data_IF_194905639941
#
_entry.id   IF_194905639941
#
_cell.length_a   1.000
_cell.length_b   1.000
_cell.length_c   1.000
_cell.angle_alpha   90.00
_cell.angle_beta   90.00
_cell.angle_gamma   90.00
#
_symmetry.space_group_name_H-M   'P 1'
#
loop_
_entity.id
_entity.type
_entity.pdbx_description
1 polymer ?
#
# COMPACT_ATOMS: atom_id res chain seq x y z
N UNK A 1 6.11 19.14 1.51
CA UNK A 1 4.93 17.92 1.36
C UNK A 1 5.39 16.61 1.19
N UNK A 2 5.87 15.46 2.43
CA UNK A 2 6.46 14.37 2.70
C UNK A 2 5.33 13.74 1.84
N UNK A 3 6.28 12.54 0.73
CA UNK A 3 6.01 11.48 -0.24
C UNK A 3 6.28 10.26 -0.29
N UNK A 4 5.77 9.53 0.20
CA UNK A 4 6.77 7.94 0.26
C UNK A 4 5.66 6.76 -0.41
N UNK A 5 6.64 5.76 -1.08
CA UNK A 5 6.38 4.51 -1.58
C UNK A 5 6.55 3.93 0.04
N UNK A 6 5.07 2.66 -0.25
CA UNK A 6 4.81 1.83 0.60
C UNK A 6 5.20 0.04 0.01
N UNK A 7 5.41 -0.58 -0.05
CA UNK A 7 4.99 -2.25 -0.13
C UNK A 7 4.58 -3.07 1.69
N UNK A 8 3.86 -4.02 1.00
CA UNK A 8 4.20 -5.21 2.12
C UNK A 8 4.05 -6.40 1.86
N UNK A 9 5.39 -7.39 2.27
CA UNK A 9 5.53 -8.60 2.02
C UNK A 9 6.28 -9.32 3.18
N UNK A 10 5.91 -10.71 2.89
CA UNK A 10 7.07 -11.29 3.51
C UNK A 10 8.04 -11.89 3.09
N UNK A 11 8.46 -12.69 3.96
CA UNK A 11 10.27 -13.18 3.21
C UNK A 11 10.33 -13.93 2.57
N UNK A 12 8.41 -15.08 1.93
CA UNK A 12 8.62 -15.94 1.34
C UNK A 12 8.34 -15.35 -0.41
N UNK A 13 7.95 -14.14 -0.23
CA UNK A 13 7.41 -12.82 -1.63
C UNK A 13 8.99 -11.81 -1.54
N UNK A 14 10.33 -12.30 -1.14
CA UNK A 14 10.94 -11.55 -1.34
C UNK A 14 11.55 -11.07 -2.39
N UNK A 15 11.33 -12.17 -3.38
CA UNK A 15 12.26 -12.30 -4.62
C UNK A 15 11.47 -11.53 -5.55
N UNK A 16 9.83 -11.33 -5.53
CA UNK A 16 9.17 -10.87 -6.11
C UNK A 16 9.04 -8.71 -5.78
N UNK A 17 9.17 -8.89 -4.11
CA UNK A 17 9.25 -7.81 -3.74
C UNK A 17 10.78 -6.92 -4.21
N UNK A 18 11.76 -7.53 -3.99
CA UNK A 18 13.17 -6.91 -4.45
C UNK A 18 13.21 -7.03 -5.94
N UNK A 19 12.13 -7.42 -7.00
CA UNK A 19 12.05 -7.32 -8.53
C UNK A 19 11.20 -5.67 -8.69
N UNK A 20 10.48 -5.73 -7.94
CA UNK A 20 9.41 -4.32 -7.61
C UNK A 20 10.20 -3.32 -7.54
N UNK A 21 11.34 -3.60 -6.36
CA UNK A 21 11.57 -2.27 -5.79
C UNK A 21 13.28 -1.62 -6.51
N UNK A 22 13.69 -2.86 -7.19
CA UNK A 22 14.70 -2.72 -8.07
C UNK A 22 14.19 -1.29 -9.59
N UNK A 23 12.97 -2.09 -9.83
CA UNK A 23 11.99 -1.32 -11.02
C UNK A 23 11.54 0.14 -10.45
N UNK A 24 11.72 0.33 -9.14
CA UNK A 24 11.12 1.50 -8.14
C UNK A 24 12.15 2.40 -8.64
N UNK A 25 13.44 1.80 -7.63
CA UNK A 25 15.05 2.91 -7.61
C UNK A 25 15.83 2.96 -9.11
N UNK A 26 14.95 2.01 -10.19
CA UNK A 26 15.67 2.55 -11.32
C UNK A 26 15.03 3.57 -12.02
N UNK A 27 13.39 3.78 -11.76
CA UNK A 27 13.00 4.66 -12.55
C UNK A 27 12.64 5.96 -11.55
N UNK A 28 12.73 6.17 -10.61
CA UNK A 28 12.65 6.93 -9.36
C UNK A 28 13.87 7.21 -8.02
N UNK A 29 15.05 8.08 -9.11
CA UNK A 29 16.04 8.40 -7.52
C UNK A 29 15.40 9.39 -6.88
N UNK A 30 16.45 8.82 -5.60
CA UNK A 30 15.49 9.96 -4.83
C UNK A 30 14.59 9.45 -3.66
N UNK A 31 13.99 8.07 -4.17
CA UNK A 31 12.03 8.01 -3.47
C UNK A 31 13.24 7.30 -2.16
N UNK A 32 12.27 7.29 -1.41
CA UNK A 32 11.38 7.07 -0.11
C UNK A 32 10.87 6.02 0.16
N UNK A 33 11.23 4.03 0.13
CA UNK A 33 9.99 3.23 0.31
C UNK A 33 10.32 2.57 1.49
N UNK A 34 9.19 2.40 2.04
CA UNK A 34 9.27 1.79 3.63
C UNK A 34 8.45 0.42 2.34
N UNK A 35 8.96 -1.15 2.86
CA UNK A 35 8.74 -1.92 3.29
C UNK A 35 8.05 -2.58 4.38
N UNK A 36 6.64 -2.96 4.86
CA UNK A 36 6.43 -3.65 5.72
C UNK A 36 6.24 -4.77 5.40
N UNK A 37 6.67 -5.81 6.76
CA UNK A 37 7.62 -6.95 7.04
C UNK A 37 7.04 -7.19 8.33
N UNK A 38 6.59 -8.52 8.52
CA UNK A 38 7.55 -9.00 10.20
C UNK A 38 8.71 -9.74 9.99
N UNK A 39 9.08 -10.80 8.78
CA UNK A 39 10.39 -11.63 9.06
C UNK A 39 11.89 -11.48 8.34
N UNK A 40 11.40 -10.53 7.30
CA UNK A 40 12.45 -10.01 6.07
C UNK A 40 13.87 -9.43 7.34
N UNK A 41 14.88 -10.16 6.84
CA UNK A 41 16.28 -9.75 8.34
C UNK A 41 16.60 -8.60 7.77
N UNK A 42 17.02 -7.81 8.95
CA UNK A 42 17.49 -6.71 8.89
C UNK A 42 18.67 -6.37 8.02
N UNK A 43 19.85 -7.55 8.11
CA UNK A 43 20.58 -7.22 7.23
C UNK A 43 20.63 -7.17 5.71
N UNK A 44 19.65 -7.80 5.09
CA UNK A 44 19.01 -7.20 3.92
C UNK A 44 18.87 -5.88 3.96
N UNK A 45 18.03 -5.19 4.47
CA UNK A 45 18.03 -3.85 4.46
C UNK A 45 19.37 -2.94 4.58
N UNK A 46 19.72 -3.52 5.14
CA UNK A 46 21.38 -3.10 5.17
C UNK A 46 22.47 -3.22 4.07
N UNK A 47 22.30 -4.43 3.46
CA UNK A 47 22.98 -4.63 2.05
C UNK A 47 21.95 -3.72 0.49
N UNK A 48 20.48 -3.56 1.50
CA UNK A 48 20.12 -3.02 -0.05
C UNK A 48 20.46 -1.83 -0.01
N UNK A 49 20.65 -1.04 1.24
CA UNK A 49 20.70 0.79 1.64
C UNK A 49 22.08 1.43 0.97
N UNK A 50 23.22 0.11 1.52
CA UNK A 50 24.40 0.25 1.02
C UNK A 50 24.55 0.69 -0.95
N UNK A 51 23.68 -0.34 -1.61
CA UNK A 51 23.43 -0.51 -2.97
C UNK A 51 22.67 1.23 -3.13
N UNK A 52 21.71 1.54 -2.28
CA UNK A 52 21.17 2.91 -3.21
C UNK A 52 21.46 4.17 -2.50
N UNK A 53 22.92 4.27 -1.43
CA UNK A 53 23.47 5.48 -1.08
C UNK A 53 24.02 6.61 -2.23
N UNK A 54 24.50 5.98 -3.14
CA UNK A 54 24.67 6.82 -4.77
C UNK A 54 23.70 7.45 -4.88
N UNK A 55 22.60 7.04 -5.13
CA UNK A 55 21.31 7.50 -5.73
C UNK A 55 20.41 8.28 -5.18
N UNK A 56 20.96 8.92 -3.60
CA UNK A 56 20.11 9.29 -2.75
C UNK A 56 18.83 8.59 -2.39
N UNK A 57 18.71 7.41 -2.71
CA UNK A 57 17.33 6.36 -2.52
C UNK A 57 17.93 5.60 -1.17
N UNK A 58 16.33 5.43 -0.47
CA UNK A 58 16.20 4.86 0.92
C UNK A 58 15.15 3.63 0.95
N UNK A 59 15.58 2.70 1.29
CA UNK A 59 14.49 1.77 1.91
C UNK A 59 14.58 1.85 3.79
N UNK A 60 13.28 1.80 3.92
CA UNK A 60 13.50 1.75 5.41
C UNK A 60 12.14 0.03 5.92
N UNK A 61 12.89 -0.04 6.40
CA UNK A 61 12.34 -1.40 7.10
C UNK A 61 11.65 -0.87 8.19
N UNK A 62 9.83 -0.94 7.93
CA UNK A 62 8.86 -0.82 8.16
C UNK A 62 8.38 -2.08 8.98
N UNK A 63 9.17 -2.92 10.56
CA UNK A 63 8.85 -3.88 11.09
C UNK A 63 7.25 -3.44 11.28
N UNK A 64 6.32 -4.52 11.85
CA UNK A 64 4.59 -4.42 11.62
C UNK A 64 4.88 -5.83 12.99
N UNK A 65 3.93 -6.22 13.42
CA UNK A 65 3.11 -7.50 14.09
C UNK A 65 2.03 -7.16 13.52
N UNK A 66 1.39 -7.84 13.39
CA UNK A 66 -0.47 -8.17 12.87
C UNK A 66 -1.48 -8.12 14.16
N UNK A 67 -0.50 -8.55 15.18
CA UNK A 67 -1.58 -9.09 16.58
C UNK A 67 -1.54 -7.56 17.15
N UNK A 68 -0.71 -6.24 16.91
CA UNK A 68 -1.17 -5.37 17.12
C UNK A 68 -2.33 -4.01 16.56
N UNK A 69 -3.03 -5.12 15.17
CA UNK A 69 -4.00 -4.53 14.69
C UNK A 69 -5.24 -5.39 14.87
N UNK A 70 -6.53 -5.13 14.47
CA UNK A 70 -7.67 -5.84 14.77
C UNK A 70 -7.96 -6.84 13.41
N UNK A 71 -7.37 -6.50 12.58
CA UNK A 71 -7.03 -7.35 11.59
C UNK A 71 -6.77 -9.23 12.21
N UNK A 72 -5.45 -9.01 12.76
CA UNK A 72 -4.42 -10.08 13.34
C UNK A 72 -5.54 -10.64 14.16
N UNK A 73 -6.37 -10.04 14.98
CA UNK A 73 -7.57 -10.59 15.51
C UNK A 73 -9.04 -11.49 15.45
N UNK A 74 -8.64 -11.18 13.85
CA UNK A 74 -10.33 -11.88 13.01
C UNK A 74 -9.48 -13.18 12.07
N UNK A 75 -9.87 -14.35 12.77
CA UNK A 75 -9.98 -15.39 12.30
C UNK A 75 -10.69 -15.88 10.93
N UNK A 76 -10.36 -15.42 9.90
CA UNK A 76 -10.51 -15.68 8.49
C UNK A 76 -9.86 -16.73 7.88
N UNK A 77 -10.12 -17.96 7.60
CA UNK A 77 -9.48 -18.98 7.01
C UNK A 77 -8.64 -18.59 5.70
N UNK A 78 -9.33 -17.64 5.08
CA UNK A 78 -8.36 -17.47 3.67
C UNK A 78 -7.89 -15.95 3.40
N UNK A 79 -7.97 -15.43 4.43
CA UNK A 79 -7.38 -14.13 4.71
C UNK A 79 -5.86 -13.89 4.00
N UNK A 80 -5.00 -13.33 3.70
CA UNK A 80 -3.60 -13.08 3.56
C UNK A 80 -3.29 -11.66 4.40
N UNK A 81 -3.12 -11.99 5.89
CA UNK A 81 -2.39 -10.83 6.57
C UNK A 81 -1.75 -9.86 5.93
N UNK A 82 -1.06 -10.34 5.04
CA UNK A 82 -0.23 -8.95 4.46
C UNK A 82 -0.52 -7.99 3.92
N UNK A 83 -1.80 -8.76 2.50
CA UNK A 83 -2.92 -7.37 2.07
C UNK A 83 -3.18 -6.29 2.78
N UNK A 84 -3.92 -6.52 4.27
CA UNK A 84 -4.53 -5.54 4.88
C UNK A 84 -3.59 -4.58 5.61
N UNK A 85 -2.44 -4.94 5.69
CA UNK A 85 -1.39 -3.71 5.83
C UNK A 85 -1.59 -2.70 5.00
N UNK A 86 -2.17 -2.33 3.50
CA UNK A 86 -1.74 -1.74 3.25
C UNK A 86 -3.61 -0.05 3.58
N UNK A 87 -4.07 -0.97 4.89
CA UNK A 87 -5.74 -0.54 4.90
C UNK A 87 -4.69 0.72 6.28
N UNK A 88 -3.60 0.14 7.55
CA UNK A 88 -3.13 1.15 8.26
C UNK A 88 -1.78 1.35 7.85
N UNK A 89 -1.34 1.78 6.35
CA UNK A 89 0.12 2.54 6.27
C UNK A 89 -0.05 4.13 6.66
N UNK A 90 -1.61 4.55 6.19
CA UNK A 90 -1.47 6.65 6.87
C UNK A 90 -1.27 5.90 8.71
N UNK A 91 -1.43 5.14 9.43
CA UNK A 91 -0.97 4.88 10.98
C UNK A 91 0.40 4.75 11.14
N UNK A 92 0.72 3.80 10.13
CA UNK A 92 2.27 3.33 10.11
C UNK A 92 3.50 4.17 10.02
N UNK A 93 2.82 5.53 8.88
CA UNK A 93 4.42 6.10 8.05
C UNK A 93 3.85 7.71 8.50
N UNK A 94 4.47 8.68 8.93
CA UNK A 94 3.98 9.79 8.94
C UNK A 94 4.60 10.17 7.43
N UNK A 95 3.87 10.68 6.69
CA UNK A 95 3.66 10.88 5.08
C UNK A 95 2.21 11.98 4.90
N UNK A 96 2.53 12.84 3.84
CA UNK A 96 1.39 13.16 3.22
C UNK A 96 0.52 12.65 2.19
N UNK A 97 1.39 11.76 1.67
CA UNK A 97 1.12 10.91 0.26
C UNK A 97 1.41 9.81 0.92
N UNK A 98 1.02 8.68 0.23
CA UNK A 98 1.55 7.39 0.37
C UNK A 98 0.81 6.78 -1.03
N UNK A 99 2.21 6.08 -1.79
CA UNK A 99 1.47 5.74 -2.75
C UNK A 99 2.23 3.61 -2.77
N UNK A 100 0.66 3.16 -2.61
CA UNK A 100 1.15 1.64 -2.28
C UNK A 100 1.35 0.68 -3.63
N UNK A 101 2.23 0.26 -3.54
CA UNK A 101 2.40 -0.93 -4.46
C UNK A 101 2.57 -2.29 -3.82
N UNK A 102 1.84 -3.14 -4.48
CA UNK A 102 2.01 -4.74 -4.65
C UNK A 102 3.05 -5.37 -4.60
N UNK A 103 4.02 -6.13 -4.05
CA UNK A 103 4.84 -6.65 -4.26
C UNK A 103 5.39 -7.48 -5.43
N UNK A 104 4.34 -7.79 -6.52
CA UNK A 104 4.44 -8.09 -7.81
C UNK A 104 4.10 -7.89 -9.33
N UNK A 105 4.75 -6.07 -9.13
CA UNK A 105 4.30 -5.32 -10.42
C UNK A 105 5.88 -4.96 -10.61
N UNK A 106 6.22 -4.04 -11.63
CA UNK A 106 7.08 -3.77 -12.57
C UNK A 106 6.75 -2.33 -12.64
N UNK A 107 7.62 -1.25 -12.13
CA UNK A 107 7.90 -0.11 -12.33
C UNK A 107 8.46 0.62 -13.47
N UNK A 108 7.86 0.90 -14.81
CA UNK A 108 8.61 1.50 -15.72
C UNK A 108 8.72 2.43 -16.26
N UNK A 109 8.57 3.52 -15.09
CA UNK A 109 8.33 5.24 -15.83
C UNK A 109 8.86 5.51 -13.96
N UNK A 110 8.90 7.42 -13.96
CA UNK A 110 9.27 8.04 -12.87
C UNK A 110 7.72 7.89 -12.16
N UNK A 111 7.53 7.69 -10.84
CA UNK A 111 6.30 8.13 -9.99
C UNK A 111 6.59 8.88 -9.46
N UNK A 112 7.19 9.92 -9.25
CA UNK A 112 6.70 11.44 -9.35
C UNK A 112 5.71 11.98 -9.25
N UNK A 113 5.46 12.09 -10.72
CA UNK A 113 4.01 12.72 -11.15
C UNK A 113 2.96 12.08 -10.58
N UNK A 114 2.99 10.85 -9.77
CA UNK A 114 1.72 10.00 -9.58
C UNK A 114 1.61 10.65 -7.92
N UNK A 115 2.93 10.91 -7.13
CA UNK A 115 2.94 11.17 -6.37
C UNK A 115 2.32 12.67 -6.20
N UNK A 116 2.80 13.44 -7.00
CA UNK A 116 2.40 14.78 -7.03
C UNK A 116 0.82 14.50 -7.73
N UNK A 117 0.07 13.45 -7.33
CA UNK A 117 -1.40 13.94 -8.58
C UNK A 117 -1.96 14.54 -7.18
N UNK A 118 -2.61 15.53 -7.74
CA UNK A 118 -3.73 16.35 -6.60
C UNK A 118 -4.90 15.64 -7.16
N UNK A 119 -5.57 15.12 -5.96
CA UNK A 119 -6.98 14.62 -5.77
C UNK A 119 -7.98 15.67 -5.70
N UNK A 120 -8.98 15.38 -6.18
CA UNK A 120 -10.06 16.06 -6.50
C UNK A 120 -10.45 15.80 -4.89
N UNK A 121 -11.53 17.28 -4.82
CA UNK A 121 -12.11 17.45 -3.49
C UNK A 121 -13.02 16.84 -3.32
N UNK A 122 -12.45 16.59 -1.74
CA UNK A 122 -13.55 14.93 -1.47
C UNK A 122 -13.27 13.82 -1.47
N UNK A 123 -12.08 13.54 -2.39
CA UNK A 123 -11.09 12.06 -2.77
C UNK A 123 -9.78 12.18 -2.00
N UNK A 124 -9.64 10.75 -1.28
CA UNK A 124 -8.62 10.16 -0.27
C UNK A 124 -8.02 9.30 -0.68
N UNK A 125 -8.21 8.65 -2.14
CA UNK A 125 -7.52 7.27 -2.35
C UNK A 125 -7.98 8.04 -4.01
N UNK A 126 -6.64 7.59 -4.78
CA UNK A 126 -6.43 7.19 -6.14
C UNK A 126 -6.56 5.83 -6.59
N UNK A 127 -6.93 4.86 -7.52
CA UNK A 127 -6.99 3.72 -7.63
C UNK A 127 -7.61 3.58 -9.61
N UNK A 128 -6.89 2.73 -9.26
CA UNK A 128 -7.35 1.84 -10.73
C UNK A 128 -8.52 0.94 -11.17
N UNK A 129 -9.37 0.99 -12.22
CA UNK A 129 -10.48 0.07 -12.39
C UNK A 129 -9.36 -1.51 -12.37
N UNK A 130 -10.50 -2.62 -12.13
CA UNK A 130 -10.21 -3.54 -11.54
C UNK A 130 -11.07 -4.19 -13.10
N UNK A 131 -9.94 -4.91 -13.93
CA UNK A 131 -10.20 -5.58 -14.92
C UNK A 131 -10.89 -6.60 -15.14
N UNK A 132 -10.64 -7.71 -13.77
CA UNK A 132 -11.65 -9.02 -14.07
C UNK A 132 -13.08 -8.73 -13.13
N UNK A 133 -13.22 -7.89 -12.30
CA UNK A 133 -14.05 -7.50 -11.36
C UNK A 133 -14.92 -6.55 -11.81
N UNK A 134 -15.53 -6.41 -12.40
CA UNK A 134 -16.70 -5.23 -13.22
C UNK A 134 -17.06 -4.36 -12.25
N UNK A 135 -16.85 -2.69 -12.07
CA UNK A 135 -17.07 -2.36 -11.10
C UNK A 135 -16.26 -1.31 -9.59
N UNK A 136 -15.08 -2.65 -9.60
CA UNK A 136 -14.31 -2.31 -8.22
C UNK A 136 -13.20 -2.07 -9.26
N UNK A 137 -12.14 -1.64 -8.32
CA UNK A 137 -10.92 -0.96 -8.15
C UNK A 137 -10.15 -2.06 -8.29
N UNK A 138 -8.76 -1.84 -8.46
CA UNK A 138 -7.63 -2.56 -8.10
C UNK A 138 -7.09 -2.20 -6.66
N UNK A 139 -7.16 -3.06 -5.66
CA UNK A 139 -5.69 -2.54 -4.49
C UNK A 139 -4.58 -2.41 -4.79
N UNK A 140 -3.64 -3.17 -5.53
CA UNK A 140 -2.43 -3.23 -6.15
C UNK A 140 -1.60 -1.97 -6.04
N UNK A 141 -2.15 -0.73 -6.70
CA UNK A 141 -1.72 0.41 -6.60
C UNK A 141 -2.94 1.59 -6.22
N UNK A 142 -2.53 2.00 -5.12
CA UNK A 142 -3.23 2.81 -4.51
C UNK A 142 -2.54 3.72 -4.18
N UNK A 143 -2.59 5.30 -4.32
CA UNK A 143 -1.90 6.90 -3.88
C UNK A 143 -3.19 6.86 -2.64
N UNK A 144 -2.85 7.25 -1.69
CA UNK A 144 -3.29 7.25 -0.43
C UNK A 144 -2.99 9.43 -0.31
N UNK A 145 -4.15 10.15 0.14
CA UNK A 145 -4.00 11.46 0.56
C UNK A 145 -4.24 11.15 2.19
N UNK A 146 -2.87 11.66 2.87
CA UNK A 146 -3.94 10.99 4.35
C UNK A 146 -4.30 11.92 5.05
N UNK A 147 -4.58 13.33 4.92
CA UNK A 147 -5.38 14.21 5.59
C UNK A 147 -7.31 14.06 5.44
N UNK A 148 -7.05 13.51 4.18
CA UNK A 148 -8.49 13.12 3.95
C UNK A 148 -8.57 11.62 4.18
N UNK A 149 -7.95 10.42 4.40
CA UNK A 149 -8.18 9.41 5.03
C UNK A 149 -8.27 9.63 6.35
N UNK A 150 -7.56 10.36 7.31
CA UNK A 150 -7.67 10.84 8.50
C UNK A 150 -9.34 11.47 9.03
N UNK A 151 -9.06 12.43 8.06
CA UNK A 151 -10.79 13.32 8.30
C UNK A 151 -11.80 12.35 7.69
N UNK A 152 -12.36 11.24 6.76
CA UNK A 152 -13.17 10.75 6.68
C UNK A 152 -12.97 9.35 7.72
N UNK A 153 -12.03 9.10 7.77
CA UNK A 153 -11.47 7.99 8.87
C UNK A 153 -11.88 6.29 8.81
N UNK A 154 -11.37 6.79 7.55
CA UNK A 154 -11.10 5.41 6.74
C UNK A 154 -10.64 3.84 6.79
N UNK A 155 -9.90 4.16 8.01
CA UNK A 155 -9.18 2.99 8.78
C UNK A 155 -10.33 2.48 9.50
N UNK A 156 -11.15 3.03 10.25
CA UNK A 156 -12.50 2.73 11.38
C UNK A 156 -13.53 2.07 10.05
N UNK A 157 -13.20 2.87 9.21
CA UNK A 157 -14.78 2.04 8.25
C UNK A 157 -14.32 0.93 7.66
N UNK A 158 -12.82 0.76 7.46
CA UNK A 158 -12.48 -0.23 6.64
C UNK A 158 -12.51 -1.68 7.75
N UNK A 159 -11.75 -1.56 9.00
CA UNK A 159 -12.20 -2.31 10.50
C UNK A 159 -13.82 -2.68 10.83
N UNK A 160 -14.92 -1.82 10.05
CA UNK A 160 -15.97 -2.02 10.83
C UNK A 160 -16.72 -2.85 10.09
N UNK A 161 -16.29 -3.09 8.40
CA UNK A 161 -16.23 -3.61 7.55
C UNK A 161 -15.57 -5.61 8.01
N UNK A 162 -14.79 -5.27 8.28
CA UNK A 162 -14.03 -6.71 8.90
C UNK A 162 -15.11 -7.64 9.43
N UNK A 163 -15.37 -6.43 10.71
CA UNK A 163 -16.15 -7.29 11.91
C UNK A 163 -17.44 -7.36 11.76
N UNK A 164 -18.18 -7.33 10.52
CA UNK A 164 -19.32 -7.74 10.06
C UNK A 164 -19.08 -9.44 9.31
N UNK A 165 -19.55 -10.07 10.41
CA UNK A 165 -19.42 -11.64 9.96
C UNK A 165 -20.55 -12.19 9.06
N UNK A 166 -21.32 -11.46 8.45
CA UNK A 166 -22.09 -12.07 7.30
C UNK A 166 -21.74 -11.31 5.90
N UNK A 167 -20.49 -10.60 5.87
CA UNK A 167 -20.18 -10.41 4.19
C UNK A 167 -19.21 -11.26 3.65
N UNK A 168 -19.81 -12.15 2.83
CA UNK A 168 -18.94 -12.80 1.35
C UNK A 168 -17.40 -11.87 1.13
N UNK A 169 -16.63 -11.76 2.04
CA UNK A 169 -15.42 -11.22 1.29
C UNK A 169 -14.77 -12.41 0.24
N UNK A 170 -14.87 -12.05 -0.95
CA UNK A 170 -14.49 -12.66 -1.74
C UNK A 170 -12.75 -12.52 -1.94
N UNK A 171 -12.33 -11.46 -1.90
CA UNK A 171 -11.23 -10.59 -2.76
C UNK A 171 -10.37 -9.77 -1.23
N UNK A 172 -10.58 -9.89 -0.04
CA UNK A 172 -9.86 -9.51 0.64
C UNK A 172 -10.17 -8.04 1.15
N UNK A 173 -8.63 -7.76 1.09
CA UNK A 173 -8.30 -6.13 1.41
C UNK A 173 -9.45 -5.51 0.67
N UNK A 174 -8.97 -5.66 -1.13
CA UNK A 174 -9.91 -5.07 -2.10
C UNK A 174 -11.39 -4.86 -1.99
N UNK A 175 -11.86 -6.09 -1.38
CA UNK A 175 -13.34 -5.77 -1.46
C UNK A 175 -13.67 -4.80 -0.16
N UNK A 176 -12.97 -5.31 1.12
CA UNK A 176 -13.03 -4.24 2.04
C UNK A 176 -12.52 -2.64 1.95
N UNK A 177 -11.50 -2.31 0.57
CA UNK A 177 -11.21 -0.68 0.53
C UNK A 177 -11.97 -0.48 -0.83
N UNK A 178 -13.15 -0.93 -1.25
CA UNK A 178 -14.18 -1.08 -2.49
C UNK A 178 -15.15 -0.57 -2.01
N UNK A 179 -15.40 -1.56 -0.97
CA UNK A 179 -16.93 -0.66 0.31
C UNK A 179 -16.58 0.21 1.19
N UNK A 180 -15.81 0.36 1.79
CA UNK A 180 -15.71 1.58 2.65
C UNK A 180 -15.54 2.68 1.91
N UNK A 181 -14.45 2.55 0.76
CA UNK A 181 -13.72 3.94 0.12
C UNK A 181 -14.48 4.29 -1.44
N UNK A 182 -15.54 3.74 -1.35
CA UNK A 182 -15.95 3.96 -2.55
C UNK A 182 -16.45 5.20 -3.20
N UNK A 183 -16.84 6.25 -2.16
CA UNK A 183 -17.35 7.72 -2.64
C UNK A 183 -16.04 8.69 -2.40
N UNK A 184 -14.73 8.00 -2.23
CA UNK A 184 -13.76 8.75 -1.75
C UNK A 184 -12.66 8.29 -2.43
N UNK A 185 -13.07 7.58 -3.63
CA UNK A 185 -11.76 6.72 -4.64
C UNK A 185 -11.83 7.70 -5.94
N UNK A 186 -11.12 8.61 -6.40
CA UNK A 186 -10.74 8.56 -7.39
C UNK A 186 -10.26 7.96 -8.69
N UNK A 187 -11.03 7.76 -9.95
CA UNK A 187 -10.35 6.62 -10.52
C UNK A 187 -9.34 7.41 -11.19
N UNK A 188 -8.29 6.38 -11.44
CA UNK A 188 -7.14 6.67 -12.42
C UNK A 188 -7.39 6.22 -13.77
N UNK A 189 -6.38 6.96 -14.79
CA UNK A 189 -6.34 6.23 -16.09
C UNK A 189 -6.03 5.11 -16.28
N UNK A 190 -6.82 4.10 -17.07
CA UNK A 190 -5.58 3.04 -18.08
C UNK A 190 -4.67 3.25 -19.00
N UNK A 191 -3.59 4.20 -18.82
CA UNK A 191 -2.51 4.47 -20.16
C UNK A 191 -1.47 5.15 -19.41
#
# INVERSE_FOLDING_TARGET
MKKVIALAANYGYLDKAETTLKSIFKHTPKAEVYLANMDIPQEWFAAVNEKLAPVGSKLHDLKIDLNDFEIGQVNFEHINDYSYVRIYLPRLIEADRILYLDSDIIVRGDLNPFLELELAKGKALAMVKDIQFMGAYNSGVMLIDYDNWQRYKLEEACISIINKKDLKINNGDQTIINMACQEYIQELPFY
#
